data_IF_769968625413
#
_entry.id   IF_769968625413
#
_cell.length_a   1.000
_cell.length_b   1.000
_cell.length_c   1.000
_cell.angle_alpha   90.00
_cell.angle_beta   90.00
_cell.angle_gamma   90.00
#
_symmetry.space_group_name_H-M   'P 1'
#
loop_
_entity.id
_entity.type
_entity.pdbx_description
1 polymer ?
#
# COMPACT_ATOMS: atom_id res chain seq x y z
N UNK A 1 14.88 -8.49 -12.80
CA UNK A 1 14.73 -9.30 -11.46
C UNK A 1 13.17 -8.74 -11.24
N UNK A 2 12.62 -9.40 -10.51
CA UNK A 2 10.98 -9.22 -9.93
C UNK A 2 11.16 -9.94 -8.65
N UNK A 3 10.52 -9.39 -7.58
CA UNK A 3 10.19 -9.79 -6.08
C UNK A 3 8.90 -9.09 -5.93
N UNK A 4 8.32 -10.60 -5.49
CA UNK A 4 7.06 -9.78 -5.04
C UNK A 4 7.41 -10.39 -3.08
N UNK A 5 6.86 -9.09 -2.80
CA UNK A 5 6.75 -9.50 -1.20
C UNK A 5 5.49 -8.87 -0.30
N UNK A 6 5.23 -10.07 0.93
CA UNK A 6 3.62 -9.36 1.50
C UNK A 6 4.36 -9.18 3.08
N UNK A 7 4.16 -7.80 3.13
CA UNK A 7 4.45 -7.68 4.62
C UNK A 7 3.33 -6.86 5.59
N UNK A 8 2.98 -6.94 6.75
CA UNK A 8 1.93 -6.15 7.42
C UNK A 8 2.50 -4.33 8.11
N UNK A 9 3.42 -5.11 7.83
CA UNK A 9 4.21 -3.94 8.14
C UNK A 9 4.38 -2.43 6.93
N UNK A 10 3.84 -1.74 6.81
CA UNK A 10 3.39 -0.37 5.65
C UNK A 10 4.70 0.21 5.17
N UNK A 11 5.60 0.96 6.62
CA UNK A 11 6.77 0.96 6.22
C UNK A 11 7.99 0.16 5.66
N UNK A 12 7.69 -1.19 5.42
CA UNK A 12 8.65 -1.54 4.66
C UNK A 12 8.47 -2.03 3.36
N UNK A 13 6.90 -2.18 3.03
CA UNK A 13 6.26 -1.97 1.94
C UNK A 13 6.52 -0.74 0.70
N UNK A 14 6.70 0.64 1.51
CA UNK A 14 6.96 1.51 1.21
C UNK A 14 8.78 1.89 0.92
N UNK A 15 9.26 1.30 1.81
CA UNK A 15 11.13 1.13 1.57
C UNK A 15 11.10 0.36 0.36
N UNK A 16 10.52 -0.97 0.40
CA UNK A 16 11.52 -2.18 -0.22
C UNK A 16 10.73 -1.85 -2.29
N UNK A 17 8.91 -1.68 -2.07
CA UNK A 17 8.49 -1.82 -3.43
C UNK A 17 8.00 -0.54 -4.20
N UNK A 18 8.43 -0.84 -5.54
CA UNK A 18 8.07 -0.05 -6.55
C UNK A 18 6.67 -0.02 -6.91
N UNK A 19 5.69 -0.51 -6.39
CA UNK A 19 4.33 -0.46 -6.48
C UNK A 19 3.67 -1.31 -4.73
N UNK A 20 2.54 -0.59 -4.45
CA UNK A 20 2.26 -1.96 -3.47
C UNK A 20 1.00 -1.65 -3.04
N UNK A 21 0.40 -3.09 -3.15
CA UNK A 21 -1.28 -3.53 -3.21
C UNK A 21 -1.31 -3.42 -1.60
N UNK A 22 -3.19 -3.12 -1.22
CA UNK A 22 -3.47 -3.23 0.19
C UNK A 22 -4.65 -4.31 -0.06
N UNK A 23 -4.25 -4.90 0.42
CA UNK A 23 -5.30 -6.31 0.93
C UNK A 23 -6.28 -6.48 2.19
N UNK A 24 -7.54 -6.28 1.96
CA UNK A 24 -8.34 -6.79 2.96
C UNK A 24 -9.59 -7.71 2.87
N UNK A 25 -9.74 -8.51 3.67
CA UNK A 25 -10.20 -9.87 3.66
C UNK A 25 -10.83 -10.53 2.54
N UNK A 26 -9.38 -10.61 1.99
CA UNK A 26 -8.63 -11.46 0.50
C UNK A 26 -9.56 -10.50 -0.96
N UNK A 27 -9.99 -9.41 -0.76
CA UNK A 27 -10.07 -8.49 -1.80
C UNK A 27 -8.47 -7.30 -2.09
N UNK A 28 -8.36 -6.67 -3.79
CA UNK A 28 -7.44 -5.94 -3.49
C UNK A 28 -8.38 -4.51 -3.24
N UNK A 29 -7.60 -3.98 -2.35
CA UNK A 29 -8.61 -2.36 -2.31
C UNK A 29 -8.09 -1.40 -2.91
N UNK A 30 -6.76 -1.03 -2.95
CA UNK A 30 -6.12 -0.47 -3.42
C UNK A 30 -4.06 -0.90 -4.32
N UNK A 31 -4.27 -0.16 -5.13
CA UNK A 31 -2.85 -0.46 -5.91
C UNK A 31 -2.42 0.22 -7.15
N UNK A 32 -1.06 0.37 -6.41
CA UNK A 32 -0.40 2.08 -7.39
C UNK A 32 0.93 1.62 -7.06
N UNK A 33 1.61 3.23 -7.49
CA UNK A 33 2.99 3.63 -7.08
C UNK A 33 2.36 3.83 -5.79
N UNK A 34 3.21 4.60 -5.08
CA UNK A 34 3.83 5.77 -3.95
C UNK A 34 3.44 6.80 -3.91
N UNK A 35 3.96 7.22 -5.03
CA UNK A 35 3.20 8.68 -5.14
C UNK A 35 1.47 8.43 -5.37
N UNK A 36 1.22 7.15 -6.13
CA UNK A 36 -0.23 7.62 -7.09
C UNK A 36 -1.52 7.08 -5.78
N UNK A 37 -0.72 6.64 -4.46
CA UNK A 37 -1.34 5.68 -3.07
C UNK A 37 -1.88 7.11 -2.43
N UNK A 38 -0.78 7.76 -2.38
CA UNK A 38 -0.53 9.14 -1.67
C UNK A 38 -1.73 10.49 -1.80
N UNK A 39 -1.20 10.56 -2.88
CA UNK A 39 -2.28 11.72 -4.11
C UNK A 39 -3.81 10.92 -4.02
N UNK A 40 -4.18 9.75 -3.72
CA UNK A 40 -5.31 9.46 -3.65
C UNK A 40 -6.02 9.63 -2.13
N UNK A 41 -5.42 10.33 -1.24
CA UNK A 41 -5.59 9.87 0.29
C UNK A 41 -5.28 11.43 0.69
N UNK A 42 -6.48 11.93 1.66
CA UNK A 42 -6.42 13.52 2.25
C UNK A 42 -5.93 13.64 2.90
N UNK A 43 -4.90 12.32 3.97
CA UNK A 43 -3.76 12.61 5.02
C UNK A 43 -2.54 12.50 4.60
N UNK A 44 -2.35 12.15 3.23
CA UNK A 44 -1.19 11.00 2.31
C UNK A 44 -0.02 9.88 3.11
N UNK A 45 -1.00 9.47 4.06
CA UNK A 45 -0.48 8.17 4.40
C UNK A 45 -1.27 6.88 3.92
N UNK A 46 -0.41 5.77 4.11
CA UNK A 46 -1.33 4.40 3.26
C UNK A 46 -1.69 3.61 4.92
N UNK A 47 -1.44 4.49 5.87
CA UNK A 47 -2.15 3.86 7.43
C UNK A 47 -3.12 3.99 7.30
N UNK A 48 -3.72 5.03 6.66
CA UNK A 48 -5.37 6.15 6.71
C UNK A 48 -6.28 5.01 5.89
N UNK A 49 -5.61 4.17 4.53
CA UNK A 49 -6.53 3.47 4.18
C UNK A 49 -6.43 2.01 4.39
N UNK A 50 -5.36 2.07 5.33
CA UNK A 50 -5.75 0.21 5.93
C UNK A 50 -6.84 0.70 7.39
N UNK A 51 -6.69 2.24 8.08
CA UNK A 51 -7.79 2.00 9.05
C UNK A 51 -9.21 2.23 9.08
N UNK A 52 -9.56 2.69 7.05
CA UNK A 52 -11.26 2.78 7.44
C UNK A 52 -11.61 1.54 6.64
N UNK A 53 -11.00 0.48 6.31
CA UNK A 53 -10.81 -0.84 5.45
C UNK A 53 -11.56 -2.01 6.33
#
# INVERSE_FOLDING_TARGET
MTVFVSTHQLSVAEEMADRIGIMHQGRLFAFGSHEELQAANRDNTLESIFLWG
#
